data_IF_473417795033
#
_entry.id   IF_473417795033
#
_cell.length_a   1.000
_cell.length_b   1.000
_cell.length_c   1.000
_cell.angle_alpha   90.00
_cell.angle_beta   90.00
_cell.angle_gamma   90.00
#
_symmetry.space_group_name_H-M   'P 1'
#
loop_
_entity.id
_entity.type
_entity.pdbx_description
1 polymer ?
#
# COMPACT_ATOMS: atom_id res chain seq x y z
N UNK A 1 70.27 3.19 33.41
CA UNK A 1 68.97 4.43 33.28
C UNK A 1 68.27 2.93 34.06
N UNK A 2 67.91 3.56 35.97
CA UNK A 2 67.45 3.07 36.73
C UNK A 2 65.80 3.50 37.13
N UNK A 3 64.60 3.11 36.83
CA UNK A 3 63.47 3.51 36.83
C UNK A 3 62.70 3.81 38.28
N UNK A 4 62.69 4.31 39.07
CA UNK A 4 62.23 3.93 40.32
C UNK A 4 60.25 4.32 39.81
N UNK A 5 59.97 3.24 40.93
CA UNK A 5 58.36 3.04 40.54
C UNK A 5 58.10 4.68 41.18
N UNK A 6 56.93 5.12 40.09
CA UNK A 6 55.89 6.36 40.15
C UNK A 6 55.12 5.61 41.14
N UNK A 7 54.88 5.82 42.39
CA UNK A 7 53.30 5.62 43.10
C UNK A 7 52.50 6.66 42.91
N UNK A 8 51.55 6.48 41.98
CA UNK A 8 50.31 7.98 41.93
C UNK A 8 49.39 7.45 43.12
N UNK A 9 48.91 8.40 43.87
CA UNK A 9 48.19 8.06 44.98
C UNK A 9 46.85 9.19 44.19
N UNK A 10 45.60 8.31 44.60
CA UNK A 10 44.78 9.01 44.57
C UNK A 10 43.76 8.92 45.88
N UNK A 11 43.29 10.18 46.60
CA UNK A 11 42.03 10.01 47.28
C UNK A 11 41.05 9.31 47.07
N UNK A 12 40.31 8.31 47.46
CA UNK A 12 39.29 7.49 47.70
C UNK A 12 38.01 8.86 47.53
N UNK A 13 37.81 10.13 47.90
CA UNK A 13 37.03 10.92 47.54
C UNK A 13 37.10 11.53 46.38
N UNK A 14 38.08 12.04 46.17
CA UNK A 14 38.31 12.55 44.58
C UNK A 14 37.56 11.31 43.53
N UNK A 15 38.02 9.86 43.80
CA UNK A 15 37.55 8.48 43.22
C UNK A 15 36.14 8.76 42.78
N UNK A 16 35.61 8.80 43.66
CA UNK A 16 34.02 8.80 44.25
C UNK A 16 33.09 9.96 44.01
N UNK A 17 33.56 10.94 43.90
CA UNK A 17 33.36 12.19 43.38
C UNK A 17 32.90 11.98 41.95
N UNK A 18 34.76 11.24 41.08
CA UNK A 18 34.26 11.45 39.79
C UNK A 18 33.27 10.27 39.53
N UNK A 19 33.27 8.69 40.16
CA UNK A 19 32.06 8.05 39.78
C UNK A 19 31.09 8.47 40.14
N UNK A 20 30.31 9.33 40.95
CA UNK A 20 29.15 9.75 41.34
C UNK A 20 28.66 10.75 39.85
N UNK A 21 29.65 11.67 39.32
CA UNK A 21 29.24 12.57 38.37
C UNK A 21 29.44 11.75 37.14
N UNK A 22 29.86 10.42 36.89
CA UNK A 22 29.77 10.06 35.57
C UNK A 22 28.33 9.09 35.68
N UNK A 23 28.06 8.46 36.86
CA UNK A 23 26.81 7.83 36.68
C UNK A 23 25.42 9.10 36.57
N UNK A 24 25.41 10.27 37.09
CA UNK A 24 24.82 11.38 37.10
C UNK A 24 24.91 11.72 35.42
N UNK A 25 26.15 11.71 34.90
CA UNK A 25 25.97 12.18 33.25
C UNK A 25 25.21 10.73 32.34
N UNK A 26 25.53 9.38 32.84
CA UNK A 26 24.75 8.32 32.69
C UNK A 26 23.09 7.91 32.79
N UNK A 27 22.87 8.57 33.96
CA UNK A 27 21.85 8.41 34.42
C UNK A 27 20.97 9.57 33.19
N UNK A 28 20.95 10.77 33.32
CA UNK A 28 21.01 11.60 31.89
C UNK A 28 20.86 11.00 31.09
N UNK A 29 21.77 10.66 30.49
CA UNK A 29 21.83 10.17 29.04
C UNK A 29 20.61 9.28 28.86
N UNK A 30 20.75 7.85 29.73
CA UNK A 30 19.64 6.88 29.85
C UNK A 30 18.45 7.31 29.59
N UNK A 31 17.80 8.64 30.48
CA UNK A 31 16.41 9.31 30.42
C UNK A 31 16.33 9.92 29.19
N UNK A 32 16.77 10.90 28.48
CA UNK A 32 17.09 11.17 27.34
C UNK A 32 16.98 9.72 26.17
N UNK A 33 17.42 8.90 26.07
CA UNK A 33 17.53 7.89 25.03
C UNK A 33 16.12 7.20 24.85
N UNK A 34 15.58 7.40 26.40
CA UNK A 34 14.33 6.67 26.68
C UNK A 34 13.83 7.27 25.82
N UNK A 35 13.38 8.81 26.31
CA UNK A 35 12.67 9.66 26.30
C UNK A 35 12.24 10.08 24.44
N UNK A 36 13.58 9.88 23.72
CA UNK A 36 13.44 9.86 21.87
C UNK A 36 12.60 8.52 21.28
N UNK A 37 13.49 7.47 22.12
CA UNK A 37 13.06 6.26 21.86
C UNK A 37 11.61 6.09 21.94
N UNK A 38 10.88 6.62 22.97
CA UNK A 38 9.19 6.60 23.34
C UNK A 38 8.84 7.49 22.12
N UNK A 39 9.47 8.74 21.68
CA UNK A 39 8.67 9.58 21.14
C UNK A 39 8.81 8.96 19.32
N UNK A 40 9.67 8.24 18.91
CA UNK A 40 10.23 7.15 17.95
C UNK A 40 9.19 6.22 17.53
N UNK A 41 9.00 5.54 18.47
CA UNK A 41 7.68 4.21 18.54
C UNK A 41 6.58 5.03 18.64
N UNK A 42 6.11 6.11 19.42
CA UNK A 42 4.81 6.49 18.82
C UNK A 42 4.41 7.29 17.10
N UNK A 43 5.73 7.93 16.69
CA UNK A 43 5.50 8.12 15.46
C UNK A 43 5.69 6.72 15.26
N UNK A 44 5.93 6.27 14.91
CA UNK A 44 6.04 4.59 13.82
C UNK A 44 4.98 3.89 13.92
N UNK A 45 4.16 4.57 15.40
CA UNK A 45 2.92 3.13 15.49
C UNK A 45 1.20 4.29 14.88
N UNK A 46 1.52 5.30 14.99
CA UNK A 46 0.81 5.94 14.10
C UNK A 46 1.37 5.71 12.42
N UNK A 47 2.15 5.97 11.78
CA UNK A 47 2.28 4.96 10.75
C UNK A 47 2.20 4.08 10.32
N UNK A 48 1.89 2.50 11.30
CA UNK A 48 1.42 1.60 10.91
C UNK A 48 0.23 1.46 11.00
N UNK A 49 -0.86 2.91 11.99
CA UNK A 49 -2.32 2.61 11.87
C UNK A 49 -2.56 3.39 10.57
N UNK A 50 -1.71 4.28 10.21
CA UNK A 50 -2.16 5.01 8.73
C UNK A 50 -2.10 3.89 7.68
N UNK A 51 -1.23 3.14 7.49
CA UNK A 51 -0.75 2.30 6.67
C UNK A 51 -1.82 1.04 6.76
N UNK A 52 -2.09 0.40 7.62
CA UNK A 52 -3.44 0.00 7.97
C UNK A 52 -4.87 0.12 7.33
N UNK A 53 -4.70 1.33 7.79
CA UNK A 53 -6.35 2.31 7.23
C UNK A 53 -6.04 2.43 5.68
N UNK A 54 -4.85 2.29 4.86
CA UNK A 54 -4.98 2.46 3.52
C UNK A 54 -5.43 1.38 2.70
N UNK A 55 -4.70 0.02 3.71
CA UNK A 55 -4.34 -1.07 3.48
C UNK A 55 -6.21 -1.66 3.22
N UNK A 56 -6.66 -1.22 4.65
CA UNK A 56 -8.36 -1.95 4.33
C UNK A 56 -9.17 -0.83 2.98
N UNK A 57 -8.68 0.48 3.08
CA UNK A 57 -9.65 1.10 1.35
C UNK A 57 -8.77 0.18 0.34
N UNK A 58 -7.95 -0.27 0.37
CA UNK A 58 -7.34 -0.79 -0.76
C UNK A 58 -8.14 -2.32 -1.08
N UNK A 59 -8.08 -3.46 0.14
CA UNK A 59 -8.80 -4.21 -0.29
C UNK A 59 -10.27 -4.06 -0.86
N UNK A 60 -10.89 -3.12 0.05
CA UNK A 60 -12.45 -2.99 -0.73
C UNK A 60 -12.54 -2.58 -2.03
N UNK A 61 -11.45 -1.58 -2.25
CA UNK A 61 -11.30 -1.00 -4.13
C UNK A 61 -11.26 -2.39 -4.95
N UNK A 62 -10.33 -3.35 -4.47
CA UNK A 62 -9.92 -4.45 -4.99
C UNK A 62 -10.82 -5.35 -5.55
N UNK A 63 -12.01 -5.34 -4.21
CA UNK A 63 -12.86 -6.44 -3.96
C UNK A 63 -13.87 -5.55 -5.22
N UNK A 64 -14.55 -4.32 -4.89
CA UNK A 64 -15.41 -3.17 -6.22
C UNK A 64 -15.00 -3.90 -7.39
N UNK A 65 -13.49 -3.80 -7.79
CA UNK A 65 -12.93 -4.26 -8.89
C UNK A 65 -13.28 -5.59 -9.39
N UNK A 66 -13.38 -6.51 -8.62
CA UNK A 66 -13.59 -7.89 -8.77
C UNK A 66 -14.73 -7.99 -9.06
N UNK A 67 -15.82 -7.37 -8.52
CA UNK A 67 -17.01 -7.55 -8.70
C UNK A 67 -17.66 -6.99 -10.28
N UNK A 68 -17.03 -5.52 -10.63
CA UNK A 68 -17.29 -4.87 -12.06
C UNK A 68 -16.70 -5.45 -13.13
N UNK A 69 -14.99 -6.24 -12.84
CA UNK A 69 -14.71 -7.29 -13.89
C UNK A 69 -15.41 -8.12 -14.42
N UNK A 70 -16.37 -9.18 -13.09
CA UNK A 70 -17.04 -9.98 -13.31
C UNK A 70 -18.44 -9.46 -14.37
N UNK A 71 -18.95 -8.52 -13.37
CA UNK A 71 -19.98 -8.25 -14.21
C UNK A 71 -19.97 -7.80 -15.76
N UNK A 72 -18.69 -6.98 -15.92
CA UNK A 72 -18.33 -6.93 -17.53
C UNK A 72 -18.03 -8.19 -18.48
N UNK A 73 -17.28 -9.34 -17.71
CA UNK A 73 -17.26 -10.22 -18.06
C UNK A 73 -18.84 -11.62 -18.66
N UNK A 74 -19.74 -11.07 -17.65
CA UNK A 74 -21.45 -11.29 -18.46
C UNK A 74 -21.83 -10.47 -19.38
N UNK A 75 -21.67 -9.36 -19.14
CA UNK A 75 -22.67 -8.24 -19.94
C UNK A 75 -21.81 -8.37 -21.41
N UNK A 76 -20.60 -8.32 -21.28
CA UNK A 76 -19.33 -9.16 -22.60
C UNK A 76 -20.09 -10.67 -23.06
N UNK A 77 -20.72 -11.17 -22.73
CA UNK A 77 -20.68 -12.60 -22.98
C UNK A 77 -22.08 -12.31 -23.60
N UNK A 78 -23.00 -11.98 -22.51
CA UNK A 78 -24.46 -11.61 -23.33
C UNK A 78 -24.68 -11.07 -24.71
N UNK A 79 -23.45 -9.58 -24.65
CA UNK A 79 -23.16 -9.22 -26.15
C UNK A 79 -22.65 -10.00 -27.36
N UNK A 80 -21.83 -10.94 -26.97
CA UNK A 80 -21.85 -11.78 -27.98
C UNK A 80 -22.90 -12.84 -28.02
N UNK A 81 -23.74 -13.16 -27.18
CA UNK A 81 -25.02 -13.97 -27.58
C UNK A 81 -25.89 -13.36 -28.69
N UNK A 82 -26.71 -12.26 -27.85
CA UNK A 82 -26.99 -11.77 -28.65
C UNK A 82 -27.23 -11.61 -30.03
N UNK A 83 -26.08 -10.81 -30.53
CA UNK A 83 -25.16 -10.46 -31.75
C UNK A 83 -25.42 -12.04 -32.34
N UNK A 84 -24.71 -13.18 -32.00
CA UNK A 84 -24.71 -14.51 -32.64
C UNK A 84 -26.25 -14.93 -33.12
N UNK A 85 -26.95 -14.72 -32.00
CA UNK A 85 -28.25 -14.87 -32.61
C UNK A 85 -29.30 -14.07 -33.61
N UNK A 86 -29.19 -12.73 -33.36
CA UNK A 86 -29.65 -11.93 -34.45
C UNK A 86 -29.04 -11.44 -35.43
N UNK A 87 -27.92 -11.00 -35.72
CA UNK A 87 -27.22 -10.68 -36.50
C UNK A 87 -27.47 -11.33 -38.01
N UNK A 88 -27.61 -12.76 -38.19
CA UNK A 88 -27.76 -13.24 -39.32
C UNK A 88 -29.69 -13.29 -39.66
N UNK A 89 -30.59 -12.52 -38.89
CA UNK A 89 -31.67 -12.27 -39.59
C UNK A 89 -31.96 -10.75 -39.94
N UNK A 90 -31.26 -9.91 -39.00
CA UNK A 90 -31.37 -8.59 -39.64
C UNK A 90 -30.67 -8.58 -41.00
N UNK A 91 -29.41 -9.51 -41.44
CA UNK A 91 -28.83 -9.32 -42.65
C UNK A 91 -30.36 -10.01 -43.38
N UNK A 92 -30.87 -10.73 -43.53
CA UNK A 92 -31.27 -11.24 -44.41
C UNK A 92 -32.73 -10.78 -44.46
N UNK A 93 -33.04 -9.94 -43.47
CA UNK A 93 -33.87 -9.17 -43.47
C UNK A 93 -33.82 -7.46 -44.72
N UNK A 94 -32.48 -7.29 -44.25
CA UNK A 94 -32.05 -6.50 -45.24
C UNK A 94 -31.83 -6.55 -46.64
N UNK A 95 -30.97 -7.68 -46.66
CA UNK A 95 -31.05 -8.49 -48.09
C UNK A 95 -32.22 -8.31 -48.86
N UNK A 96 -33.09 -9.42 -48.05
CA UNK A 96 -34.44 -9.35 -48.79
C UNK A 96 -35.16 -7.84 -49.38
N UNK A 97 -35.62 -7.01 -48.02
CA UNK A 97 -35.25 -5.49 -48.57
C UNK A 97 -34.96 -4.90 -49.90
N UNK A 98 -33.99 -4.95 -50.09
CA UNK A 98 -33.06 -4.44 -50.93
C UNK A 98 -33.55 -4.88 -52.24
N UNK A 99 -33.52 -6.52 -51.99
CA UNK A 99 -33.65 -7.17 -53.18
C UNK A 99 -34.77 -6.80 -53.97
N UNK A 100 -35.86 -7.23 -53.20
CA UNK A 100 -37.42 -6.69 -53.33
C UNK A 100 -37.38 -5.21 -53.98
N UNK A 101 -37.31 -4.32 -53.68
CA UNK A 101 -36.96 -2.96 -53.86
C UNK A 101 -36.49 -2.84 -55.64
N UNK A 102 -35.24 -3.54 -55.52
CA UNK A 102 -34.47 -3.84 -57.11
C UNK A 102 -35.33 -4.16 -57.99
N UNK A 103 -36.34 -5.01 -57.49
CA UNK A 103 -36.93 -5.98 -58.18
C UNK A 103 -38.27 -5.24 -58.97
N UNK A 104 -38.62 -4.18 -58.01
CA UNK A 104 -40.41 -4.00 -58.13
C UNK A 104 -39.54 -2.63 -59.23
N UNK A 105 -38.51 -1.79 -59.15
CA UNK A 105 -38.06 -0.88 -59.77
C UNK A 105 -37.85 -1.27 -61.35
N UNK A 106 -37.29 -2.65 -61.37
CA UNK A 106 -37.14 -3.21 -62.83
C UNK A 106 -38.25 -3.40 -63.82
N UNK A 107 -39.37 -3.93 -62.97
CA UNK A 107 -40.75 -4.60 -63.76
C UNK A 107 -41.73 -3.18 -63.79
N UNK A 108 -41.21 -1.95 -62.98
CA UNK A 108 -42.00 -1.14 -63.25
C UNK A 108 -41.68 0.25 -64.15
#
# INVERSE_FOLDING_TARGET
>A
MSQSPITVTYSLEEVLKQINQKLDNLQKDVNDFRTETKVAIESVKGDIKNIDTRLTNLEKTVDEIKVDTKKNTTDLADLKGWRSLIAPFFVAVVVAAITGLINWAIKK
#
